data_IF_862162086422
#
_entry.id   IF_862162086422
#
_cell.length_a   1.000
_cell.length_b   1.000
_cell.length_c   1.000
_cell.angle_alpha   90.00
_cell.angle_beta   90.00
_cell.angle_gamma   90.00
#
_symmetry.space_group_name_H-M   'P 1'
#
loop_
_entity.id
_entity.type
_entity.pdbx_description
1 polymer ?
#
# COMPACT_ATOMS: atom_id res chain seq x y z
N UNK A 1 -10.01 23.29 13.35
CA UNK A 1 -10.43 21.75 13.51
C UNK A 1 -10.65 21.41 12.52
N UNK A 2 -11.71 21.67 11.90
CA UNK A 2 -11.76 20.72 10.40
C UNK A 2 -10.74 20.21 9.38
N UNK A 3 -9.42 21.01 9.48
CA UNK A 3 -8.70 20.46 8.46
C UNK A 3 -7.59 19.37 9.07
N UNK A 4 -7.70 19.37 10.63
CA UNK A 4 -6.92 18.31 11.00
C UNK A 4 -7.83 16.88 11.05
N UNK A 5 -8.96 16.87 11.14
CA UNK A 5 -10.24 16.07 10.98
C UNK A 5 -10.05 14.99 9.33
N UNK A 6 -9.97 16.44 8.84
CA UNK A 6 -9.65 15.62 7.36
C UNK A 6 -8.58 14.99 6.97
N UNK A 7 -7.18 15.61 7.10
CA UNK A 7 -6.03 15.05 7.40
C UNK A 7 -6.35 13.18 7.63
N UNK A 8 -6.74 13.66 9.03
CA UNK A 8 -6.57 12.03 9.70
C UNK A 8 -7.63 11.30 9.21
N UNK A 9 -8.52 11.42 8.12
CA UNK A 9 -9.81 10.70 7.55
C UNK A 9 -8.78 10.23 6.08
N UNK A 10 -7.76 11.39 5.45
CA UNK A 10 -7.65 11.13 4.50
C UNK A 10 -6.08 10.00 4.66
N UNK A 11 -5.62 10.18 5.91
CA UNK A 11 -4.52 8.68 6.29
C UNK A 11 -4.99 7.84 6.48
N UNK A 12 -6.20 7.44 7.52
CA UNK A 12 -6.81 6.26 7.37
C UNK A 12 -7.05 5.60 5.86
N UNK A 13 -8.05 6.11 5.11
CA UNK A 13 -7.94 5.97 3.67
C UNK A 13 -6.82 5.53 3.01
N UNK A 14 -5.96 5.99 2.36
CA UNK A 14 -4.42 6.15 2.62
C UNK A 14 -3.63 4.55 3.11
N UNK A 15 -3.86 4.28 4.43
CA UNK A 15 -3.64 3.20 5.34
C UNK A 15 -3.73 2.15 4.42
N UNK A 16 -5.51 2.02 3.71
CA UNK A 16 -5.79 0.35 3.44
C UNK A 16 -5.15 0.44 2.13
N UNK A 17 -4.75 1.45 1.33
CA UNK A 17 -4.19 1.55 -0.28
C UNK A 17 -2.48 0.79 0.32
N UNK A 18 -2.03 1.29 1.79
CA UNK A 18 -0.92 1.48 2.17
C UNK A 18 -0.59 -0.66 2.55
N UNK A 19 -1.80 -0.86 3.06
CA UNK A 19 -2.04 -2.41 3.65
C UNK A 19 -1.96 -3.42 2.21
N UNK A 20 -2.47 -3.11 0.81
CA UNK A 20 -2.30 -3.72 -0.42
C UNK A 20 -0.88 -3.85 -0.90
N UNK A 21 -0.36 -2.46 -0.89
CA UNK A 21 0.95 -2.16 -1.74
C UNK A 21 1.52 -3.12 -0.37
N UNK A 22 1.13 -3.14 0.46
CA UNK A 22 2.11 -3.91 1.46
C UNK A 22 2.45 -5.37 1.18
N UNK A 23 1.29 -6.32 0.31
CA UNK A 23 0.79 -7.42 0.07
C UNK A 23 2.41 -7.56 -1.28
N UNK A 24 2.59 -6.80 -2.00
CA UNK A 24 3.26 -6.95 -3.04
C UNK A 24 4.67 -6.56 -2.53
N UNK A 25 4.76 -5.06 -2.37
CA UNK A 25 6.30 -4.78 -1.84
C UNK A 25 6.93 -5.38 -0.61
N UNK A 26 6.66 -5.78 0.10
CA UNK A 26 7.14 -6.23 1.30
C UNK A 26 6.65 -8.05 1.62
N UNK A 27 5.48 -9.13 0.89
CA UNK A 27 5.69 -9.92 1.13
C UNK A 27 6.11 -10.70 0.15
N UNK A 28 5.82 -10.00 -1.44
CA UNK A 28 5.87 -10.77 -2.64
C UNK A 28 7.19 -10.78 -2.84
N UNK A 29 7.89 -9.41 -2.25
CA UNK A 29 8.82 -8.97 -2.74
C UNK A 29 9.04 -7.84 -4.13
N UNK A 30 8.33 -7.69 -4.37
CA UNK A 30 8.19 -7.03 -5.63
C UNK A 30 7.15 -5.74 -5.64
N UNK A 31 7.57 -4.15 -6.08
CA UNK A 31 6.32 -3.33 -6.24
C UNK A 31 5.41 -3.56 -7.17
N UNK A 32 4.08 -3.55 -7.23
CA UNK A 32 3.39 -3.52 -8.60
C UNK A 32 2.92 -2.14 -9.24
N UNK A 33 3.02 -1.70 -10.13
CA UNK A 33 3.05 -0.18 -10.71
C UNK A 33 1.45 -0.57 -11.46
N UNK A 34 0.45 -1.56 -11.44
CA UNK A 34 -0.87 -1.63 -11.43
C UNK A 34 -1.73 -1.15 -10.29
N UNK A 35 -0.86 -0.92 -9.39
CA UNK A 35 -1.05 0.35 -8.05
C UNK A 35 -2.15 1.18 -8.64
N UNK A 36 -1.33 1.94 -9.01
CA UNK A 36 -1.72 3.64 -9.77
C UNK A 36 -2.78 3.37 -10.25
N UNK A 37 -3.00 1.94 -11.27
CA UNK A 37 -4.87 2.31 -12.26
C UNK A 37 -5.75 1.81 -10.95
N UNK A 38 -5.34 0.77 -10.42
CA UNK A 38 -6.25 -0.05 -9.59
C UNK A 38 -6.55 0.94 -8.60
N UNK A 39 -6.19 1.66 -7.97
CA UNK A 39 -6.34 2.84 -7.22
C UNK A 39 -8.05 4.25 -8.05
N UNK A 40 -7.45 4.29 -9.33
CA UNK A 40 -8.82 4.79 -10.15
C UNK A 40 -9.18 4.19 -10.47
N UNK A 41 -9.34 2.90 -10.94
CA UNK A 41 -10.56 1.89 -10.68
C UNK A 41 -11.23 2.18 -9.81
N UNK A 42 -11.06 1.92 -8.87
CA UNK A 42 -11.84 1.91 -7.67
C UNK A 42 -12.66 3.36 -7.76
N UNK A 43 -12.08 4.62 -7.76
CA UNK A 43 -12.87 5.84 -7.88
C UNK A 43 -13.57 5.99 -8.88
N UNK A 44 -13.21 5.17 -10.04
CA UNK A 44 -14.46 5.39 -11.16
C UNK A 44 -15.25 4.45 -11.60
N UNK A 45 -15.35 3.40 -11.04
CA UNK A 45 -16.30 2.48 -10.32
C UNK A 45 -17.04 2.58 -9.75
N UNK A 46 -16.83 3.45 -8.50
CA UNK A 46 -17.50 4.32 -7.57
C UNK A 46 -18.63 5.48 -7.79
N UNK A 47 -17.37 6.25 -9.07
CA UNK A 47 -18.53 7.40 -9.36
C UNK A 47 -19.47 7.04 -10.63
N UNK A 48 -19.07 6.00 -11.34
CA UNK A 48 -20.30 5.16 -12.48
C UNK A 48 -21.41 5.11 -11.48
N UNK A 49 -21.31 3.99 -10.55
CA UNK A 49 -22.26 4.05 -9.86
C UNK A 49 -23.18 4.77 -8.99
N UNK A 50 -22.65 5.31 -8.21
CA UNK A 50 -23.53 6.39 -7.62
C UNK A 50 -24.32 7.37 -8.47
N UNK A 51 -23.57 7.84 -9.60
CA UNK A 51 -24.16 8.63 -11.18
C UNK A 51 -25.61 7.59 -11.41
N UNK A 52 -25.71 6.65 -11.57
CA UNK A 52 -26.60 5.45 -11.73
C UNK A 52 -27.25 5.09 -10.83
N UNK A 53 -27.38 6.21 -9.72
CA UNK A 53 -28.63 5.53 -8.60
C UNK A 53 -27.69 4.27 -7.51
N UNK A 54 -27.02 3.81 -7.88
CA UNK A 54 -26.63 2.68 -7.07
C UNK A 54 -25.88 2.94 -6.08
N UNK A 55 -26.61 2.10 -4.83
CA UNK A 55 -26.31 2.40 -2.98
C UNK A 55 -24.52 2.43 -3.36
N UNK A 56 -24.54 3.47 -2.23
CA UNK A 56 -22.70 3.45 -1.73
C UNK A 56 -22.00 2.39 -1.52
N UNK A 57 -22.66 1.31 -0.89
CA UNK A 57 -21.90 0.56 -0.18
C UNK A 57 -21.66 -1.21 -1.42
N UNK A 58 -22.84 -0.85 -2.13
CA UNK A 58 -22.64 -1.51 -3.22
C UNK A 58 -21.70 -1.20 -4.70
N UNK A 59 -21.64 -0.10 -4.76
CA UNK A 59 -20.65 0.60 -5.47
C UNK A 59 -19.18 0.31 -4.72
N UNK A 60 -19.13 0.75 -3.68
CA UNK A 60 -17.78 0.10 -3.24
C UNK A 60 -16.61 -1.19 -3.31
N UNK A 61 -18.01 -2.23 -3.02
CA UNK A 61 -17.90 -3.61 -3.24
C UNK A 61 -17.44 -3.70 -4.35
N UNK A 62 -18.22 -3.24 -5.54
CA UNK A 62 -18.23 -3.59 -7.00
C UNK A 62 -16.76 -2.89 -7.91
N UNK A 63 -15.78 -1.98 -6.55
CA UNK A 63 -14.78 -1.51 -6.86
C UNK A 63 -13.19 -2.25 -6.03
N UNK A 64 -13.72 -3.13 -5.26
CA UNK A 64 -13.07 -4.21 -4.86
C UNK A 64 -12.59 -5.41 -5.77
N UNK A 65 -13.84 -6.01 -6.42
CA UNK A 65 -14.38 -6.87 -7.33
C UNK A 65 -13.30 -6.45 -8.30
N UNK A 66 -13.30 -5.01 -9.25
CA UNK A 66 -12.98 -4.94 -10.26
C UNK A 66 -11.12 -4.32 -9.74
N UNK A 67 -10.82 -3.96 -9.02
CA UNK A 67 -9.46 -4.46 -8.23
C UNK A 67 -8.86 -5.18 -8.33
N UNK A 68 -9.73 -6.59 -7.95
CA UNK A 68 -9.34 -7.57 -7.99
C UNK A 68 -9.06 -8.58 -9.44
N UNK A 69 -9.61 -7.95 -10.46
CA UNK A 69 -9.39 -8.17 -11.71
C UNK A 69 -8.52 -7.82 -12.29
N UNK A 70 -8.26 -6.55 -11.92
CA UNK A 70 -7.37 -5.50 -11.96
C UNK A 70 -5.55 -6.76 -12.02
N UNK A 71 -5.80 -7.08 -11.03
CA UNK A 71 -4.93 -7.79 -10.09
C UNK A 71 -4.39 -8.94 -10.57
N UNK A 72 -5.38 -9.51 -11.16
CA UNK A 72 -5.25 -11.21 -11.75
C UNK A 72 -4.85 -10.73 -13.40
N UNK A 73 -5.48 -9.77 -14.05
CA UNK A 73 -4.42 -9.33 -15.23
C UNK A 73 -3.31 -9.32 -15.35
N UNK A 74 -2.89 -8.37 -14.17
CA UNK A 74 -1.37 -8.20 -13.92
C UNK A 74 -0.92 -9.14 -13.42
N UNK A 75 -0.91 -10.08 -12.62
CA UNK A 75 -0.92 -11.81 -12.48
C UNK A 75 -0.48 -12.54 -13.94
N UNK A 76 -1.58 -12.64 -14.67
CA UNK A 76 -1.54 -13.51 -15.85
C UNK A 76 -1.05 -13.10 -16.64
N UNK A 77 -0.55 -11.93 -16.99
CA UNK A 77 0.77 -11.41 -17.91
C UNK A 77 1.96 -11.68 -17.23
N UNK A 78 2.08 -11.24 -15.98
CA UNK A 78 3.35 -12.02 -15.22
C UNK A 78 3.52 -13.53 -15.60
N UNK A 79 2.63 -14.53 -14.99
CA UNK A 79 3.02 -15.78 -15.39
C UNK A 79 2.83 -16.60 -16.15
N UNK A 80 1.69 -16.50 -16.94
CA UNK A 80 1.36 -17.08 -18.57
C UNK A 80 1.96 -16.52 -19.62
N UNK A 81 2.27 -15.24 -19.55
CA UNK A 81 2.91 -15.00 -20.69
C UNK A 81 4.95 -14.22 -20.43
N UNK A 82 5.16 -14.45 -18.65
CA UNK A 82 6.30 -14.58 -18.82
C UNK A 82 6.71 -12.86 -18.58
N UNK A 83 6.08 -11.89 -19.20
CA UNK A 83 6.53 -10.39 -19.11
C UNK A 83 6.76 -10.33 -17.74
N UNK A 84 8.00 -9.46 -17.37
CA UNK A 84 8.85 -9.20 -16.44
C UNK A 84 7.14 -8.36 -14.96
N UNK A 85 7.62 -8.49 -13.90
CA UNK A 85 6.87 -7.88 -13.31
C UNK A 85 6.37 -6.72 -13.38
N UNK A 86 7.62 -5.38 -13.32
CA UNK A 86 7.74 -4.00 -13.61
C UNK A 86 6.61 -3.88 -14.69
N UNK A 87 6.72 -4.31 -16.25
CA UNK A 87 6.50 -4.62 -17.44
C UNK A 87 4.89 -4.90 -17.19
N UNK A 88 4.64 -5.97 -16.71
CA UNK A 88 2.80 -6.11 -16.80
C UNK A 88 2.22 -5.06 -16.06
N UNK A 89 3.49 -4.62 -14.79
CA UNK A 89 2.55 -3.55 -14.47
C UNK A 89 1.93 -2.43 -14.79
N UNK A 90 3.10 -2.09 -15.53
CA UNK A 90 3.25 -0.68 -16.34
C UNK A 90 1.85 -0.95 -17.87
N UNK A 91 1.82 -1.98 -18.12
CA UNK A 91 1.03 -2.06 -19.09
C UNK A 91 -0.60 -2.10 -18.96
N UNK A 92 -0.46 -2.68 -17.68
CA UNK A 92 -2.11 -3.11 -16.74
C UNK A 92 -2.60 -1.12 -16.00
N UNK A 93 -1.03 -0.77 -16.16
CA UNK A 93 -2.22 0.92 -15.29
C UNK A 93 -1.90 1.39 -16.49
N UNK A 94 -1.34 1.27 -17.74
CA UNK A 94 -1.73 1.89 -19.15
C UNK A 94 -3.46 1.77 -20.06
N UNK A 95 -3.47 -0.16 -19.42
CA UNK A 95 -4.49 -0.59 -20.25
C UNK A 95 -5.95 0.16 -19.20
N UNK A 96 -6.12 0.70 -17.68
CA UNK A 96 -6.56 1.00 -16.92
C UNK A 96 -6.97 2.36 -17.06
N UNK A 97 -5.68 3.26 -17.43
CA UNK A 97 -5.69 4.49 -17.69
C UNK A 97 -7.15 4.56 -18.61
N UNK A 98 -6.93 4.23 -19.82
CA UNK A 98 -8.12 4.29 -21.04
C UNK A 98 -9.37 3.55 -20.12
N UNK A 99 -9.61 2.61 -19.60
CA UNK A 99 -11.23 1.90 -18.99
C UNK A 99 -11.42 3.05 -18.07
N UNK A 100 -10.42 3.77 -17.16
CA UNK A 100 -10.72 4.37 -16.46
C UNK A 100 -11.91 5.38 -17.14
N UNK A 101 -10.73 6.06 -17.88
CA UNK A 101 -11.38 7.50 -18.68
C UNK A 101 -12.94 7.16 -19.59
N UNK A 102 -12.73 5.87 -19.82
CA UNK A 102 -14.20 5.52 -20.85
C UNK A 102 -15.31 5.09 -20.21
N UNK A 103 -15.10 4.89 -18.66
CA UNK A 103 -16.26 4.39 -17.83
C UNK A 103 -16.46 5.81 -17.16
N UNK A 104 -15.61 6.86 -17.03
CA UNK A 104 -16.11 8.27 -16.13
C UNK A 104 -16.62 8.88 -17.00
N UNK A 105 -16.34 8.52 -18.86
CA UNK A 105 -16.56 9.62 -19.52
C UNK A 105 -16.14 10.85 -19.46
N UNK A 106 -15.68 11.44 -18.91
CA UNK A 106 -14.69 12.73 -18.23
C UNK A 106 -13.86 12.49 -17.50
N UNK A 107 -12.62 13.52 -17.42
CA UNK A 107 -11.95 13.16 -16.68
C UNK A 107 -11.97 13.76 -14.95
N UNK A 108 -13.10 14.40 -15.04
CA UNK A 108 -13.59 14.61 -13.47
C UNK A 108 -15.16 14.46 -13.10
N UNK A 109 -15.63 13.91 -12.20
CA UNK A 109 -16.95 13.83 -12.34
C UNK A 109 -17.55 14.39 -10.73
N UNK A 110 -18.27 15.37 -10.35
CA UNK A 110 -18.58 16.00 -9.33
C UNK A 110 -19.54 15.01 -8.85
N UNK A 111 -19.15 14.45 -7.56
CA UNK A 111 -20.10 13.36 -6.57
C UNK A 111 -20.92 14.26 -5.58
N UNK A 112 -20.97 15.62 -5.60
CA UNK A 112 -21.27 15.68 -4.37
C UNK A 112 -22.77 16.23 -4.54
N UNK A 113 -23.94 15.68 -5.65
CA UNK A 113 -24.92 15.68 -5.60
C UNK A 113 -25.92 14.38 -5.02
N UNK A 114 -24.78 13.89 -5.51
CA UNK A 114 -25.35 11.89 -4.93
C UNK A 114 -25.02 11.65 -3.54
N UNK A 115 -25.72 10.65 -3.20
CA UNK A 115 -25.57 10.20 -2.23
C UNK A 115 -24.20 9.38 -1.97
N UNK A 116 -23.40 9.61 -0.86
CA UNK A 116 -22.07 8.83 -0.38
C UNK A 116 -21.98 8.34 0.87
N UNK A 117 -21.22 7.38 0.85
CA UNK A 117 -20.93 6.80 2.31
C UNK A 117 -20.63 8.04 3.36
N UNK A 118 -19.82 8.94 3.09
CA UNK A 118 -19.51 10.09 4.26
C UNK A 118 -21.02 11.53 4.53
N UNK A 119 -21.72 11.00 3.72
CA UNK A 119 -23.52 12.20 3.79
C UNK A 119 -24.19 11.86 5.18
N UNK A 120 -23.65 10.42 5.79
CA UNK A 120 -24.59 10.30 7.08
C UNK A 120 -24.01 10.65 7.97
N UNK A 121 -24.93 10.55 9.22
CA UNK A 121 -25.01 11.28 10.01
C UNK A 121 -24.00 10.58 11.00
N UNK A 122 -22.89 9.83 10.74
CA UNK A 122 -21.45 9.44 11.33
C UNK A 122 -20.62 10.17 10.45
N UNK A 123 -19.92 10.38 11.60
CA UNK A 123 -18.40 11.28 11.29
C UNK A 123 -17.30 10.83 10.78
N UNK A 124 -16.69 11.29 9.47
CA UNK A 124 -16.13 10.49 8.45
C UNK A 124 -15.16 9.91 9.04
N UNK A 125 -14.57 10.41 9.92
CA UNK A 125 -13.23 9.63 10.94
C UNK A 125 -14.02 8.43 11.31
N UNK A 126 -15.00 7.92 12.00
CA UNK A 126 -15.28 6.89 12.67
C UNK A 126 -15.46 5.96 11.16
N UNK A 127 -15.66 6.57 10.52
CA UNK A 127 -16.41 5.53 9.30
C UNK A 127 -15.22 5.27 8.53
N UNK A 128 -13.78 5.47 8.02
CA UNK A 128 -12.73 5.77 7.78
C UNK A 128 -12.07 4.56 8.44
N UNK A 129 -11.94 4.91 9.89
CA UNK A 129 -11.35 4.02 11.24
C UNK A 129 -12.23 2.35 11.13
N UNK A 130 -13.44 2.68 11.01
CA UNK A 130 -14.07 1.29 10.84
C UNK A 130 -13.62 0.70 9.44
N UNK A 131 -13.41 1.00 8.43
CA UNK A 131 -12.83 0.47 7.45
C UNK A 131 -11.38 -0.09 6.93
N UNK A 132 -10.96 0.88 7.85
CA UNK A 132 -8.83 0.33 7.84
C UNK A 132 -9.32 -1.25 9.09
N UNK A 133 -10.02 -0.68 10.07
CA UNK A 133 -9.95 -1.93 11.02
C UNK A 133 -10.79 -3.02 10.43
N UNK A 134 -11.41 -2.88 9.70
CA UNK A 134 -12.24 -4.61 8.91
C UNK A 134 -11.20 -4.69 8.06
N UNK A 135 -10.45 -3.91 7.23
CA UNK A 135 -9.53 -4.13 6.47
C UNK A 135 -8.20 -5.00 6.95
N UNK A 136 -8.07 -4.21 7.87
CA UNK A 136 -6.42 -4.61 8.91
C UNK A 136 -6.88 -6.47 9.21
N UNK A 137 -8.09 -6.65 10.02
CA UNK A 137 -8.39 -7.60 10.69
C UNK A 137 -8.32 -8.60 9.48
N UNK A 138 -9.21 -8.63 8.39
CA UNK A 138 -9.30 -9.37 7.44
C UNK A 138 -7.99 -10.31 6.88
N UNK A 139 -7.13 -8.68 6.97
CA UNK A 139 -5.66 -8.96 6.56
C UNK A 139 -4.78 -9.62 7.18
N UNK A 140 -4.95 -9.38 8.69
CA UNK A 140 -4.01 -10.47 9.55
C UNK A 140 -4.53 -11.66 9.48
N UNK A 141 -6.11 -12.06 9.63
CA UNK A 141 -6.54 -13.28 9.78
C UNK A 141 -6.10 -13.82 8.25
N UNK A 142 -6.06 -13.44 7.20
CA UNK A 142 -5.57 -14.03 5.71
C UNK A 142 -4.00 -14.82 6.21
N UNK A 143 -3.19 -13.73 6.73
CA UNK A 143 -1.75 -13.76 6.32
C UNK A 143 -1.73 -14.85 7.68
N UNK A 144 -2.76 -15.34 8.63
CA UNK A 144 -2.32 -16.59 9.32
C UNK A 144 -2.99 -17.72 8.83
N UNK A 145 -3.39 -17.62 7.51
CA UNK A 145 -3.93 -18.85 7.12
C UNK A 145 -2.69 -19.66 6.16
N UNK A 146 -2.92 -20.94 5.83
CA UNK A 146 -2.24 -21.75 5.09
C UNK A 146 -1.50 -20.84 3.80
N UNK A 147 -2.58 -20.39 2.74
CA UNK A 147 -2.09 -19.62 1.86
C UNK A 147 -1.33 -18.57 2.32
N UNK A 148 -2.03 -17.46 3.45
CA UNK A 148 -0.83 -16.65 4.01
C UNK A 148 0.79 -17.01 4.24
N UNK A 149 0.76 -17.87 4.94
CA UNK A 149 2.02 -18.58 5.25
C UNK A 149 2.88 -19.02 4.13
N UNK A 150 2.18 -19.57 3.19
CA UNK A 150 2.79 -20.30 1.79
C UNK A 150 3.19 -18.54 0.59
N UNK A 151 2.36 -17.39 0.47
CA UNK A 151 2.40 -16.09 0.43
C UNK A 151 3.48 -15.99 0.53
N UNK A 152 3.75 -15.45 1.84
CA UNK A 152 4.97 -15.24 2.46
C UNK A 152 6.29 -16.02 2.26
N UNK A 153 6.16 -17.31 2.20
CA UNK A 153 7.21 -18.47 1.88
C UNK A 153 7.61 -18.47 0.51
N UNK A 154 6.54 -17.68 -0.61
CA UNK A 154 6.80 -17.58 -1.91
C UNK A 154 7.92 -16.20 -2.03
N UNK A 155 7.37 -15.21 -1.11
CA UNK A 155 8.46 -14.00 -1.32
C UNK A 155 10.12 -14.34 -0.61
N UNK A 156 9.89 -15.21 0.57
CA UNK A 156 11.15 -15.65 0.96
C UNK A 156 12.23 -16.24 0.33
N UNK A 157 11.40 -17.25 -0.45
CA UNK A 157 12.59 -18.53 -0.83
C UNK A 157 11.04 -19.19 -2.05
N UNK A 158 11.13 -18.81 -2.81
CA UNK A 158 10.43 -19.41 -3.97
C UNK A 158 10.79 -20.89 -4.00
N UNK A 159 11.98 -21.31 -4.27
CA UNK A 159 12.20 -22.20 -4.39
C UNK A 159 12.16 -23.49 -3.18
N UNK A 160 12.21 -22.90 -2.04
CA UNK A 160 11.61 -23.94 -1.30
C UNK A 160 9.95 -24.33 -1.20
N UNK A 161 9.49 -23.23 -1.43
CA UNK A 161 7.67 -23.18 -1.65
C UNK A 161 7.88 -24.33 -2.96
N UNK A 162 8.59 -24.07 -3.75
CA UNK A 162 8.33 -25.03 -5.15
C UNK A 162 8.77 -26.70 -4.77
N UNK A 163 9.48 -26.89 -4.02
CA UNK A 163 10.21 -28.09 -3.38
C UNK A 163 8.80 -28.49 -3.07
N UNK A 164 7.76 -27.89 -2.27
CA UNK A 164 6.85 -28.52 -1.03
C UNK A 164 5.26 -28.92 -2.12
N UNK A 165 5.71 -29.02 -3.64
CA UNK A 165 4.51 -29.04 -5.02
C UNK A 165 3.77 -27.87 -5.35
N UNK A 166 4.26 -26.97 -4.28
CA UNK A 166 2.88 -25.67 -4.46
C UNK A 166 3.16 -24.70 -5.84
N UNK A 167 2.02 -24.65 -6.47
CA UNK A 167 2.20 -23.77 -7.66
C UNK A 167 2.30 -22.44 -7.68
N UNK A 168 3.79 -21.74 -7.73
CA UNK A 168 4.23 -20.35 -7.23
C UNK A 168 3.48 -19.33 -7.86
N UNK A 169 2.80 -19.59 -8.91
CA UNK A 169 2.57 -18.55 -10.24
C UNK A 169 1.26 -18.62 -9.59
N UNK A 170 0.47 -19.28 -8.56
CA UNK A 170 -1.17 -19.14 -8.51
C UNK A 170 -1.71 -18.14 -7.13
N UNK A 171 -0.39 -18.42 -6.52
CA UNK A 171 -0.16 -17.84 -4.73
C UNK A 171 -0.03 -16.22 -5.57
N UNK A 172 1.31 -16.34 -6.56
CA UNK A 172 1.37 -14.76 -7.09
C UNK A 172 0.55 -14.07 -7.61
N UNK A 173 -0.07 -14.60 -8.17
CA UNK A 173 -1.78 -14.02 -8.98
C UNK A 173 -2.56 -13.78 -7.68
N UNK A 174 -2.96 -14.71 -6.55
CA UNK A 174 -3.54 -14.63 -5.69
C UNK A 174 -3.42 -13.40 -4.62
N UNK A 175 -1.90 -12.81 -4.30
CA UNK A 175 -1.60 -11.83 -3.72
C UNK A 175 -1.40 -10.59 -4.46
N UNK A 176 -1.72 -10.50 -5.68
CA UNK A 176 -2.07 -9.14 -6.44
C UNK A 176 -3.34 -9.41 -6.52
N UNK A 177 -4.16 -9.91 -6.73
CA UNK A 177 -5.83 -10.03 -6.41
C UNK A 177 -6.09 -8.88 -5.09
N UNK A 178 -5.27 -9.58 -4.01
CA UNK A 178 -6.29 -9.29 -3.06
C UNK A 178 -5.30 -8.05 -2.58
N UNK A 179 -4.06 -7.72 -3.34
CA UNK A 179 -3.24 -6.05 -3.18
C UNK A 179 -4.20 -5.22 -3.66
N UNK A 180 -4.21 -5.58 -5.24
CA UNK A 180 -5.47 -4.55 -6.09
C UNK A 180 -6.86 -4.39 -5.62
N UNK A 181 -7.28 -5.23 -5.03
CA UNK A 181 -8.63 -4.97 -4.55
C UNK A 181 -8.74 -4.35 -3.17
N UNK A 182 -7.56 -3.93 -2.53
CA UNK A 182 -7.21 -3.45 -0.84
C UNK A 182 -6.94 -2.25 -1.53
N UNK A 183 -6.47 -1.90 -2.69
CA UNK A 183 -6.11 -0.73 -2.96
C UNK A 183 -7.21 -0.12 -3.81
N UNK A 184 -7.88 -0.68 -4.87
CA UNK A 184 -9.13 -0.08 -5.43
C UNK A 184 -10.57 0.28 -3.93
N UNK A 185 -10.36 -0.48 -3.07
CA UNK A 185 -10.73 -0.20 -1.88
C UNK A 185 -10.28 1.21 -1.46
N UNK A 186 -9.45 1.46 -1.22
CA UNK A 186 -8.86 2.66 -0.82
C UNK A 186 -9.51 3.88 -2.08
N UNK A 187 -9.08 3.80 -2.78
CA UNK A 187 -9.67 5.04 -4.23
C UNK A 187 -11.33 4.83 -4.60
N UNK A 188 -11.95 4.01 -4.15
CA UNK A 188 -13.45 4.24 -3.47
C UNK A 188 -13.69 5.15 -2.86
N UNK A 189 -13.11 5.00 -1.60
CA UNK A 189 -13.48 5.96 -0.56
C UNK A 189 -12.72 7.52 -0.66
N UNK A 190 -11.57 7.01 -1.28
CA UNK A 190 -10.99 8.30 -1.17
C UNK A 190 -12.24 9.42 -2.32
N UNK A 191 -12.44 8.44 -3.26
CA UNK A 191 -13.72 9.47 -4.09
C UNK A 191 -14.63 9.93 -3.65
N UNK A 192 -15.13 9.11 -2.45
CA UNK A 192 -16.60 9.10 -2.04
C UNK A 192 -16.04 10.53 -0.90
N UNK A 193 -14.79 10.63 -0.69
CA UNK A 193 -14.88 11.69 0.54
C UNK A 193 -14.17 12.91 0.23
N UNK A 194 -13.26 13.32 -1.01
CA UNK A 194 -13.27 14.23 -1.64
C UNK A 194 -14.39 14.57 -2.16
N UNK A 195 -15.41 13.35 -2.59
CA UNK A 195 -16.35 14.12 -3.72
C UNK A 195 -16.55 14.05 -5.11
N UNK A 196 -15.12 13.87 -5.66
CA UNK A 196 -15.16 14.02 -7.12
C UNK A 196 -13.60 12.97 -7.07
N UNK A 197 -13.55 12.37 -8.26
CA UNK A 197 -13.00 11.27 -8.78
C UNK A 197 -12.29 12.06 -10.18
N UNK A 198 -11.02 11.86 -10.21
CA UNK A 198 -10.36 11.97 -11.31
C UNK A 198 -9.16 10.87 -11.68
N UNK A 199 -9.01 10.89 -12.87
CA UNK A 199 -8.37 10.35 -13.65
C UNK A 199 -7.24 10.06 -13.29
N UNK A 200 -6.35 11.04 -13.11
CA UNK A 200 -4.86 11.43 -12.50
C UNK A 200 -5.19 10.61 -10.86
N UNK A 201 -5.84 10.83 -10.25
CA UNK A 201 -5.61 10.74 -8.50
C UNK A 201 -4.81 9.51 -8.55
N UNK A 202 -4.65 8.23 -8.81
CA UNK A 202 -4.15 7.52 -8.90
C UNK A 202 -2.54 7.52 -9.08
N UNK A 203 -2.33 8.43 -9.84
CA UNK A 203 -0.27 8.99 -10.61
C UNK A 203 0.48 8.98 -8.86
N UNK A 204 0.94 8.12 -8.78
CA UNK A 204 1.88 8.29 -7.93
C UNK A 204 1.87 7.77 -5.94
N UNK A 205 0.37 7.12 -6.28
CA UNK A 205 -0.17 6.70 -5.10
C UNK A 205 1.02 5.31 -4.69
N UNK A 206 1.35 4.59 -5.32
CA UNK A 206 2.04 3.28 -4.92
C UNK A 206 3.16 4.15 -4.29
N UNK A 207 4.31 5.40 -4.60
CA UNK A 207 5.20 5.69 -3.91
C UNK A 207 4.86 5.98 -2.52
N UNK A 208 3.73 6.60 -2.37
CA UNK A 208 2.80 6.84 -1.00
C UNK A 208 2.91 5.69 -0.54
N UNK A 209 2.27 5.10 -0.83
CA UNK A 209 2.30 3.73 -0.43
C UNK A 209 2.98 2.72 0.66
N UNK A 210 4.50 3.08 -0.81
CA UNK A 210 5.87 2.84 0.04
C UNK A 210 6.62 3.68 1.12
N UNK A 211 6.12 4.98 0.92
CA UNK A 211 6.83 5.77 2.11
C UNK A 211 6.00 5.65 2.95
N UNK A 212 4.74 5.20 3.05
CA UNK A 212 3.58 4.65 4.33
C UNK A 212 4.91 3.49 4.90
N UNK A 213 4.70 2.37 3.93
CA UNK A 213 5.67 0.96 4.72
C UNK A 213 6.48 1.19 5.16
N UNK A 214 7.78 2.16 4.25
CA UNK A 214 9.19 2.25 5.13
C UNK A 214 9.31 2.75 6.44
N UNK A 215 8.42 4.44 6.28
CA UNK A 215 8.03 5.03 7.64
C UNK A 215 7.98 4.25 8.65
N UNK A 216 6.36 3.69 8.79
CA UNK A 216 6.22 2.43 9.95
C UNK A 216 6.93 1.88 9.78
N UNK A 217 7.40 0.66 8.98
CA UNK A 217 8.59 -0.23 9.48
C UNK A 217 9.92 -0.10 10.44
N UNK A 218 10.19 1.52 9.40
CA UNK A 218 12.17 2.10 10.03
C UNK A 218 11.56 2.24 11.52
N UNK A 219 10.48 3.43 11.98
CA UNK A 219 10.16 3.85 13.53
C UNK A 219 9.66 2.31 14.76
N UNK A 220 8.97 1.24 13.88
CA UNK A 220 8.63 0.80 14.82
C UNK A 220 9.13 -0.50 14.81
N UNK A 221 10.46 -0.98 14.16
CA UNK A 221 11.01 -1.69 14.18
C UNK A 221 11.44 -2.91 15.61
N UNK A 222 11.82 -1.79 16.03
CA UNK A 222 11.93 -1.58 17.22
C UNK A 222 11.41 -2.40 18.75
N UNK A 223 10.10 -2.05 18.29
CA UNK A 223 8.75 -3.04 19.26
C UNK A 223 8.23 -3.95 18.45
N UNK A 224 8.65 -5.54 18.98
CA UNK A 224 8.55 -6.71 18.78
C UNK A 224 7.00 -7.05 19.06
N UNK A 225 6.42 -6.52 19.90
CA UNK A 225 4.73 -6.56 20.25
C UNK A 225 4.01 -5.67 18.78
N UNK A 226 4.68 -4.97 17.81
CA UNK A 226 3.49 -4.04 16.70
C UNK A 226 3.94 -5.03 15.76
N UNK A 227 2.78 -5.17 15.20
CA UNK A 227 2.07 -5.99 14.00
C UNK A 227 3.08 -5.33 12.89
N UNK A 228 3.88 -5.53 11.99
CA UNK A 228 3.87 -4.63 10.71
C UNK A 228 2.55 -4.15 9.83
N UNK A 229 1.54 -4.54 9.60
CA UNK A 229 -0.01 -3.91 9.72
C UNK A 229 -0.09 -3.20 10.62
N UNK A 230 -0.15 -2.90 11.70
CA UNK A 230 -0.30 -1.68 12.82
C UNK A 230 0.85 -0.58 12.32
N UNK A 231 1.96 -0.85 12.35
CA UNK A 231 3.25 0.35 12.29
C UNK A 231 2.83 0.75 10.64
N UNK A 232 2.44 0.05 9.39
CA UNK A 232 1.95 0.62 8.25
C UNK A 232 0.92 1.83 8.60
N UNK A 233 0.15 1.34 9.31
CA UNK A 233 -1.33 2.10 9.48
C UNK A 233 -0.61 3.70 10.26
N UNK A 234 0.21 3.44 11.22
CA UNK A 234 0.88 4.23 11.96
C UNK A 234 2.08 5.38 10.62
N UNK A 235 2.60 4.42 10.15
CA UNK A 235 3.26 5.47 8.78
C UNK A 235 2.61 6.24 8.00
N UNK A 236 1.32 6.08 7.51
CA UNK A 236 0.74 6.67 7.10
C UNK A 236 0.24 7.95 7.57
N UNK A 237 0.02 7.56 8.79
CA UNK A 237 -0.30 8.54 9.67
C UNK A 237 0.81 9.99 9.43
N UNK A 238 2.02 9.61 10.14
CA UNK A 238 2.97 10.41 10.06
C UNK A 238 3.67 10.97 8.83
N UNK A 239 3.71 9.79 7.55
CA UNK A 239 3.09 10.27 6.50
C UNK A 239 2.98 11.69 6.07
N UNK A 240 1.17 11.18 6.42
CA UNK A 240 0.14 12.48 5.58
C UNK A 240 0.38 13.88 6.89
N UNK A 241 0.66 13.41 8.14
CA UNK A 241 0.78 14.59 8.79
C UNK A 241 2.01 15.60 8.13
N UNK A 242 3.20 15.03 7.59
CA UNK A 242 4.44 15.47 7.35
C UNK A 242 3.83 16.48 5.97
N UNK A 243 3.41 16.24 4.96
CA UNK A 243 2.50 16.51 3.87
C UNK A 243 1.76 18.01 4.57
N UNK A 244 0.81 17.63 5.67
CA UNK A 244 -0.29 18.64 6.00
C UNK A 244 0.70 20.01 6.53
N UNK A 245 1.72 19.35 7.35
CA UNK A 245 2.90 20.12 8.29
C UNK A 245 3.81 21.50 7.06
N UNK A 246 3.61 21.04 5.97
CA UNK A 246 4.52 21.73 4.87
C UNK A 246 3.98 22.22 3.95
N UNK A 247 2.60 21.97 3.27
CA UNK A 247 1.31 22.95 3.27
C UNK A 247 1.33 23.96 4.07
N UNK A 248 1.15 23.74 5.27
CA UNK A 248 1.11 24.86 6.74
C UNK A 248 1.99 25.62 6.69
N UNK A 249 3.09 25.45 5.80
CA UNK A 249 4.59 26.43 6.18
C UNK A 249 4.61 27.21 4.41
N UNK A 250 3.24 27.15 3.40
CA UNK A 250 3.58 28.10 2.87
C UNK A 250 3.63 27.12 1.62
N UNK A 251 4.37 25.65 1.34
CA UNK A 251 4.28 25.34 0.22
C UNK A 251 3.47 25.25 -0.55
N UNK A 252 3.18 25.56 -2.01
CA UNK A 252 2.56 24.89 -3.23
C UNK A 252 2.25 23.67 -3.13
N UNK A 253 0.88 23.37 -3.87
CA UNK A 253 0.48 21.79 -3.96
C UNK A 253 1.36 21.50 -4.78
N UNK A 254 2.09 22.16 -6.24
CA UNK A 254 2.90 21.54 -7.04
C UNK A 254 3.98 21.29 -6.36
N UNK A 255 4.27 21.33 -5.12
CA UNK A 255 5.94 20.76 -4.91
C UNK A 255 5.18 19.66 -4.24
N UNK A 256 4.09 19.09 -3.49
CA UNK A 256 4.15 17.72 -2.88
C UNK A 256 4.68 16.57 -3.54
N UNK A 257 4.94 16.19 -4.27
CA UNK A 257 5.79 15.48 -5.29
C UNK A 257 7.38 15.25 -4.64
N UNK A 258 7.82 16.46 -4.62
CA UNK A 258 9.02 16.63 -4.52
C UNK A 258 9.34 16.87 -2.73
N UNK A 259 8.56 17.06 -1.90
CA UNK A 259 8.83 17.00 -0.25
C UNK A 259 8.36 15.49 -0.23
N UNK A 260 7.51 14.56 -0.64
CA UNK A 260 7.24 13.29 -0.59
C UNK A 260 8.82 12.62 -1.31
N UNK A 261 9.37 13.17 -2.09
CA UNK A 261 10.32 12.43 -2.18
C UNK A 261 11.65 12.46 -1.21
N UNK A 262 11.65 13.69 -0.74
CA UNK A 262 12.67 14.30 0.30
C UNK A 262 12.19 13.59 1.40
N UNK A 263 11.15 13.53 1.62
CA UNK A 263 10.63 12.40 2.94
C UNK A 263 11.00 10.83 3.05
N UNK A 264 11.10 10.82 1.39
CA UNK A 264 11.09 8.92 1.99
C UNK A 264 12.80 8.40 1.53
N UNK A 265 13.66 9.53 0.79
CA UNK A 265 15.08 9.52 1.22
C UNK A 265 15.67 9.97 2.14
N UNK A 266 14.85 10.63 3.14
CA UNK A 266 15.07 11.09 4.80
C UNK A 266 15.16 9.75 5.15
N UNK A 267 14.11 8.75 5.73
CA UNK A 267 13.77 7.96 6.09
C UNK A 267 14.72 6.61 5.57
N UNK A 268 14.74 6.19 4.50
CA UNK A 268 15.81 5.48 3.82
C UNK A 268 17.08 5.65 4.01
N UNK A 269 17.60 6.84 4.36
CA UNK A 269 19.12 7.45 4.58
C UNK A 269 18.61 7.14 6.18
N UNK A 270 18.25 7.05 6.88
CA UNK A 270 18.04 6.77 8.63
C UNK A 270 18.07 5.53 8.73
N UNK A 271 17.05 4.85 8.19
CA UNK A 271 17.33 3.09 8.17
C UNK A 271 18.59 2.51 7.66
N UNK A 272 19.31 2.90 6.68
CA UNK A 272 20.26 2.30 6.02
C UNK A 272 21.38 2.78 7.20
N UNK A 273 21.51 3.60 7.91
CA UNK A 273 22.53 4.11 8.78
C UNK A 273 22.88 2.91 10.19
N UNK A 274 20.63 2.43 10.76
CA UNK A 274 21.18 2.20 11.65
C UNK A 274 21.27 0.97 11.17
N UNK A 275 21.27 0.25 10.13
CA UNK A 275 21.88 -1.15 9.72
C UNK A 275 23.67 -1.20 9.71
N UNK A 276 23.83 -0.20 8.77
CA UNK A 276 25.21 0.08 9.14
C UNK A 276 25.98 -0.21 10.37
N UNK A 277 25.70 0.73 11.27
CA UNK A 277 25.79 0.98 12.78
C UNK A 277 25.77 -0.74 12.79
N UNK A 278 24.77 -1.04 13.33
CA UNK A 278 24.44 -2.61 13.91
C UNK A 278 25.41 -3.50 13.23
N UNK A 279 25.68 -3.13 12.05
CA UNK A 279 26.54 -4.25 11.45
C UNK A 279 27.90 -4.15 11.77
N UNK A 280 28.64 -2.97 11.93
CA UNK A 280 29.68 -2.53 12.23
C UNK A 280 29.90 -2.86 13.81
N UNK A 281 29.26 -2.88 14.62
CA UNK A 281 29.05 -3.37 16.23
C UNK A 281 28.98 -4.76 16.41
N UNK A 282 28.63 -5.39 15.16
CA UNK A 282 28.59 -6.76 15.31
C UNK A 282 30.32 -7.50 14.75
N UNK A 283 30.72 -7.20 13.53
CA UNK A 283 31.73 -6.79 13.56
C UNK A 283 33.10 -6.76 14.55
N UNK A 284 32.86 -5.55 15.34
CA UNK A 284 33.54 -5.26 16.11
C UNK A 284 33.71 -6.14 17.59
N UNK A 285 32.54 -6.86 17.51
CA UNK A 285 32.04 -7.74 19.16
C UNK A 285 33.24 -9.42 18.74
N UNK A 286 32.98 -9.88 17.32
CA UNK A 286 33.35 -10.52 16.82
C UNK A 286 34.77 -10.80 16.81
N UNK A 287 35.72 -9.67 16.48
CA UNK A 287 36.93 -9.55 16.03
C UNK A 287 37.80 -9.53 17.67
N UNK A 288 36.97 -9.04 18.82
CA UNK A 288 37.67 -8.31 20.17
C UNK A 288 37.04 -10.15 20.44
N UNK A 289 36.07 -10.74 20.46
CA UNK A 289 36.26 -12.49 21.01
C UNK A 289 37.07 -12.95 20.00
N UNK A 290 37.80 -12.91 19.34
CA UNK A 290 38.89 -13.79 18.67
C UNK A 290 40.41 -13.02 19.08
N UNK A 291 40.29 -12.07 19.26
CA UNK A 291 41.59 -12.01 19.90
C UNK A 291 41.86 -12.21 21.29
N UNK A 292 40.33 -12.46 22.02
CA UNK A 292 40.31 -12.71 23.41
C UNK A 292 41.12 -14.49 23.53
N UNK A 293 40.71 -15.09 22.22
CA UNK A 293 40.72 -16.58 22.22
C UNK A 293 42.20 -16.54 21.80
N UNK A 294 42.84 -16.01 21.00
CA UNK A 294 43.99 -15.74 20.74
C UNK A 294 45.18 -15.73 21.58
N UNK A 295 44.85 -15.13 22.99
CA UNK A 295 46.00 -14.51 24.06
C UNK A 295 45.71 -15.66 24.60
N UNK A 296 44.46 -16.52 24.84
CA UNK A 296 44.52 -18.00 25.98
C UNK A 296 45.34 -18.92 25.07
N UNK A 297 45.52 -19.19 24.31
CA UNK A 297 46.16 -20.50 23.28
C UNK A 297 47.65 -19.72 23.35
N UNK A 298 48.68 -19.24 23.53
CA UNK A 298 49.78 -18.73 23.19
C UNK A 298 50.54 -18.80 25.42
N UNK A 299 49.49 -19.31 26.04
CA UNK A 299 49.74 -18.93 27.51
C UNK A 299 49.97 -20.37 28.46
N UNK A 300 49.66 -21.60 27.46
CA UNK A 300 49.66 -23.31 28.06
C UNK A 300 50.97 -23.71 27.62
#
# INVERSE_FOLDING_TARGET
MSGIISVMTQSLILSIMALGVYITYKILDFPDMSADGSYTMGASIVAFSLTNGISPVVATLMAILCGCIAGLVTGILHIKFKISNLLSGILVMGMLYSINLRIMGKSNIPLFSFKHLFNGEISPIVLALAFVFICKVLLDLFLKTGLGYTLKGVGDNSQMIKSLGINIGSIKILGRMISNGLIAXSGSLMAQFLGFPDVNMGIGTLVLGIASIIIGITLFNKFTFIKDTTALICGSFIYQFTIYFAMSLGMLSTDLKLITAIVIIAFLATGNLNISLKKNKCKASTKNKSEKRGVVDVTN
#
